data_IF_787013218822
#
_entry.id   IF_787013218822
#
_cell.length_a   1.000
_cell.length_b   1.000
_cell.length_c   1.000
_cell.angle_alpha   90.00
_cell.angle_beta   90.00
_cell.angle_gamma   90.00
#
_symmetry.space_group_name_H-M   'P 1'
#
loop_
_entity.id
_entity.type
_entity.pdbx_description
1 polymer ?
#
# COMPACT_ATOMS: atom_id res chain seq x y z
N UNK A 1 -1.69 7.94 3.37
CA UNK A 1 -2.82 7.11 3.01
C UNK A 1 -2.30 5.77 3.96
N UNK A 2 -1.50 5.00 2.57
CA UNK A 2 -0.83 3.90 3.59
C UNK A 2 -0.22 3.90 4.93
N UNK A 3 0.56 4.89 5.08
CA UNK A 3 1.62 5.39 6.16
C UNK A 3 0.73 5.48 7.47
N UNK A 4 -0.59 6.33 7.00
CA UNK A 4 -1.34 6.58 8.07
C UNK A 4 -2.08 5.07 8.62
N UNK A 5 -2.56 4.59 7.67
CA UNK A 5 -3.45 3.34 8.18
C UNK A 5 -2.19 1.83 8.54
N UNK A 6 -1.02 2.16 8.22
CA UNK A 6 0.04 1.28 9.11
C UNK A 6 -0.15 1.96 10.73
N UNK A 7 0.03 2.95 11.18
CA UNK A 7 0.08 3.67 12.32
C UNK A 7 -1.11 3.16 13.28
N UNK A 8 -2.32 3.55 12.33
CA UNK A 8 -3.88 2.87 13.45
C UNK A 8 -4.04 1.57 13.18
N UNK A 9 -3.50 0.66 12.33
CA UNK A 9 -3.48 -0.57 12.90
C UNK A 9 -2.56 -1.21 13.59
N UNK A 10 -1.48 -0.12 14.25
CA UNK A 10 -0.45 -0.66 15.00
C UNK A 10 -0.87 -0.07 16.72
N UNK A 11 -1.72 0.53 16.57
CA UNK A 11 -2.47 1.75 17.77
C UNK A 11 -3.98 1.30 18.36
N UNK A 12 -4.40 0.23 17.35
CA UNK A 12 -6.01 0.10 17.73
C UNK A 12 -6.15 -1.11 16.47
N UNK A 13 -5.36 -2.53 17.00
CA UNK A 13 -5.91 -3.36 15.89
C UNK A 13 -6.89 -3.83 16.11
N UNK A 14 -7.66 -3.72 16.95
CA UNK A 14 -8.97 -4.46 17.45
C UNK A 14 -10.17 -3.51 16.50
N UNK A 15 -9.64 -2.19 16.48
CA UNK A 15 -10.85 -1.02 15.82
C UNK A 15 -10.73 -0.82 14.07
N UNK A 16 -8.96 -0.96 13.73
CA UNK A 16 -9.22 -0.77 12.36
C UNK A 16 -9.42 -1.64 11.76
N UNK A 17 -10.62 -1.19 10.51
CA UNK A 17 -11.28 -2.29 10.19
C UNK A 17 -10.38 -2.29 8.38
N UNK A 18 -9.48 -3.29 8.79
CA UNK A 18 -7.98 -3.47 7.33
C UNK A 18 -9.21 -4.34 6.50
N UNK A 19 -9.94 -4.97 6.74
CA UNK A 19 -10.73 -5.41 4.88
C UNK A 19 -11.57 -3.98 4.58
N UNK A 20 -12.00 -3.22 4.80
CA UNK A 20 -12.45 -2.11 4.55
C UNK A 20 -11.50 -1.21 3.99
N UNK A 21 -10.00 -1.34 4.36
CA UNK A 21 -9.03 -0.62 3.93
C UNK A 21 -8.02 -1.68 2.47
N UNK A 22 -8.97 -2.72 2.76
CA UNK A 22 -8.34 -3.79 0.83
C UNK A 22 -9.00 -3.45 -0.13
N UNK A 23 -10.32 -2.69 0.30
CA UNK A 23 -10.41 -1.89 -1.51
C UNK A 23 -10.65 -0.92 -1.83
N UNK A 24 -9.59 -0.36 -1.01
CA UNK A 24 -8.42 0.96 -1.38
C UNK A 24 -7.26 0.50 -1.81
N UNK A 25 -6.66 -0.22 -1.12
CA UNK A 25 -5.30 -1.00 -1.65
C UNK A 25 -5.14 -1.57 -2.87
N UNK A 26 -6.29 -2.25 -3.32
CA UNK A 26 -6.06 -3.28 -4.49
C UNK A 26 -4.81 -4.23 -4.71
N UNK A 27 -4.29 -4.10 -3.65
CA UNK A 27 -2.87 -5.30 -4.48
C UNK A 27 -2.50 -5.93 -2.90
N UNK A 28 -2.86 -7.37 -3.64
CA UNK A 28 -2.83 -8.13 -2.31
C UNK A 28 -1.74 -8.68 -1.71
N UNK A 29 -0.77 -8.54 -2.19
CA UNK A 29 0.93 -7.93 -1.65
C UNK A 29 0.81 -7.20 -0.56
N UNK A 30 0.72 -5.81 -0.65
CA UNK A 30 0.69 -4.96 0.31
C UNK A 30 -0.60 -5.03 1.52
N UNK A 31 -1.49 -5.52 1.06
CA UNK A 31 -2.09 -5.76 2.22
C UNK A 31 -2.05 -7.15 3.10
N UNK A 32 -1.19 -8.32 2.57
CA UNK A 32 -0.63 -9.29 3.09
C UNK A 32 0.39 -8.87 4.36
N UNK A 33 1.39 -8.21 3.64
CA UNK A 33 2.49 -7.65 4.63
C UNK A 33 1.75 -6.05 5.75
N UNK A 34 1.00 -5.79 5.44
CA UNK A 34 -0.12 -4.50 6.06
C UNK A 34 -0.71 -5.63 6.96
N UNK A 35 -1.30 -6.64 6.95
CA UNK A 35 -1.80 -7.54 7.99
C UNK A 35 -1.08 -8.01 9.07
N UNK A 36 0.05 -8.34 8.43
CA UNK A 36 1.49 -8.68 9.28
C UNK A 36 1.96 -7.26 10.04
N UNK A 37 1.62 -6.41 10.09
CA UNK A 37 1.81 -5.43 10.95
C UNK A 37 3.41 -4.34 10.20
N UNK A 38 3.78 -4.68 8.84
CA UNK A 38 4.72 -4.04 8.66
C UNK A 38 4.89 -2.34 8.20
N UNK A 39 6.07 -2.17 8.96
CA UNK A 39 5.76 -0.93 9.07
C UNK A 39 6.09 -0.07 7.19
N UNK A 40 5.36 1.76 7.29
CA UNK A 40 5.00 2.24 6.15
C UNK A 40 6.30 1.87 5.01
N UNK A 41 7.62 1.96 5.67
CA UNK A 41 8.96 2.12 4.75
C UNK A 41 8.72 0.74 4.39
N UNK A 42 8.67 -0.36 5.23
CA UNK A 42 8.73 -1.40 4.41
C UNK A 42 7.74 -2.30 3.12
N UNK A 43 6.04 -1.41 3.74
CA UNK A 43 5.39 -1.35 2.46
C UNK A 43 6.06 -0.41 1.30
N UNK A 44 6.61 0.61 1.74
CA UNK A 44 7.00 1.23 0.62
C UNK A 44 8.11 0.43 -0.75
N UNK A 45 8.85 -0.15 0.21
CA UNK A 45 9.45 -1.23 -0.56
C UNK A 45 8.75 -2.13 -1.80
N UNK A 46 7.48 -2.67 -1.44
CA UNK A 46 7.11 -3.40 -1.81
C UNK A 46 6.40 -3.02 -3.50
N UNK A 47 5.87 -1.88 -3.29
CA UNK A 47 5.07 -1.10 -4.53
C UNK A 47 5.92 -0.47 -5.26
N UNK A 48 7.20 0.08 -5.05
CA UNK A 48 8.19 0.61 -5.65
C UNK A 48 8.28 0.45 -6.87
N UNK A 49 8.87 -1.37 -7.20
CA UNK A 49 8.75 -1.67 -8.22
C UNK A 49 8.06 -1.84 -9.18
N UNK A 50 6.72 -2.00 -8.51
CA UNK A 50 5.14 -1.89 -9.12
C UNK A 50 5.00 -0.38 -9.96
N UNK A 51 5.66 0.85 -9.16
CA UNK A 51 5.70 1.80 -9.52
C UNK A 51 6.43 2.51 -10.74
N UNK A 52 7.79 2.27 -10.31
CA UNK A 52 8.45 2.35 -11.28
C UNK A 52 8.26 1.27 -12.80
N UNK A 53 7.64 0.27 -12.80
CA UNK A 53 7.06 -0.33 -14.09
C UNK A 53 6.10 0.55 -14.55
N UNK A 54 5.46 1.34 -13.92
CA UNK A 54 3.88 1.68 -13.97
C UNK A 54 4.32 3.14 -14.67
N UNK A 55 5.17 4.18 -14.42
CA UNK A 55 5.87 5.16 -15.12
C UNK A 55 6.52 5.36 -15.97
N UNK A 56 7.46 4.22 -16.30
CA UNK A 56 8.29 3.53 -17.64
C UNK A 56 6.77 2.88 -18.52
N UNK A 57 5.92 2.55 -18.26
CA UNK A 57 4.54 1.91 -19.39
C UNK A 57 4.19 3.32 -19.58
N UNK A 58 3.77 4.35 -17.99
CA UNK A 58 3.17 5.54 -18.83
C UNK A 58 3.71 6.54 -19.32
N UNK A 59 4.93 6.53 -19.86
CA UNK A 59 5.71 7.57 -20.35
C UNK A 59 5.30 7.35 -21.84
N UNK A 60 5.15 6.63 -22.06
CA UNK A 60 4.91 5.87 -23.48
C UNK A 60 3.44 6.98 -24.05
N UNK A 61 2.67 6.98 -23.28
CA UNK A 61 1.25 7.82 -23.13
C UNK A 61 0.60 8.93 -22.59
N UNK A 62 1.95 10.12 -22.68
CA UNK A 62 2.02 11.34 -21.82
C UNK A 62 1.66 12.40 -22.97
N UNK A 63 1.14 13.23 -23.07
CA UNK A 63 0.78 14.20 -23.53
C UNK A 63 1.53 15.27 -23.18
N UNK A 64 2.10 15.38 -22.12
CA UNK A 64 2.51 16.67 -21.85
C UNK A 64 3.29 16.26 -20.35
#
# INVERSE_FOLDING_TARGET
GLEIAARLLKLYPKDFAADQFNRLLVNQRIYAAFRQGADGRALRQIWQDDLIAFRALRSRYLLY
#
